data_IF_855680781378
#
_entry.id   IF_855680781378
#
_cell.length_a   1.000
_cell.length_b   1.000
_cell.length_c   1.000
_cell.angle_alpha   90.00
_cell.angle_beta   90.00
_cell.angle_gamma   90.00
#
_symmetry.space_group_name_H-M   'P 1'
#
loop_
_entity.id
_entity.type
_entity.pdbx_description
1 polymer ?
#
# COMPACT_ATOMS: atom_id res chain seq x y z
N UNK A 1 -36.15 -35.40 -11.51
CA UNK A 1 -35.18 -35.55 -11.57
C UNK A 1 -34.84 -34.16 -10.54
N UNK A 2 -34.17 -34.48 -9.20
CA UNK A 2 -33.30 -32.86 -8.63
C UNK A 2 -32.15 -33.42 -9.22
N UNK A 3 -32.19 -32.21 -10.23
CA UNK A 3 -30.30 -31.63 -9.87
C UNK A 3 -29.08 -31.35 -9.11
N UNK A 4 -28.40 -31.76 -8.60
CA UNK A 4 -27.67 -31.68 -7.66
C UNK A 4 -27.07 -30.10 -7.88
N UNK A 5 -27.18 -29.29 -6.65
CA UNK A 5 -27.05 -28.12 -6.70
C UNK A 5 -25.21 -28.12 -6.74
N UNK A 6 -24.81 -27.04 -7.98
CA UNK A 6 -23.72 -26.81 -8.42
C UNK A 6 -22.80 -26.21 -6.50
N UNK A 7 -21.55 -26.40 -6.17
CA UNK A 7 -21.16 -25.89 -4.70
C UNK A 7 -20.97 -24.63 -5.47
N UNK A 8 -21.38 -24.01 -4.32
CA UNK A 8 -21.08 -22.26 -4.47
C UNK A 8 -19.55 -21.72 -4.16
N UNK A 9 -19.19 -21.69 -5.66
CA UNK A 9 -18.07 -20.93 -5.25
C UNK A 9 -18.06 -19.83 -4.13
N UNK A 10 -17.41 -20.05 -3.55
CA UNK A 10 -17.03 -18.78 -2.64
C UNK A 10 -15.68 -18.01 -3.10
N UNK A 11 -16.31 -16.65 -4.00
CA UNK A 11 -14.87 -15.93 -4.47
C UNK A 11 -14.61 -15.32 -3.03
N UNK A 12 -13.46 -15.53 -2.83
CA UNK A 12 -12.75 -14.73 -1.92
C UNK A 12 -11.36 -13.70 -2.49
N UNK A 13 -11.59 -12.46 -2.13
CA UNK A 13 -11.03 -11.50 -2.20
C UNK A 13 -9.51 -11.32 -2.00
N UNK A 14 -8.97 -11.42 -2.97
CA UNK A 14 -6.97 -11.68 -2.79
C UNK A 14 -6.67 -10.07 -3.04
N UNK A 15 -5.82 -9.64 -1.78
CA UNK A 15 -5.40 -8.19 -1.65
C UNK A 15 -3.52 -8.56 -2.14
N UNK A 16 -3.29 -8.26 -3.19
CA UNK A 16 -2.04 -8.22 -4.25
C UNK A 16 -1.24 -7.14 -3.42
N UNK A 17 -0.02 -6.82 -3.46
CA UNK A 17 0.95 -5.45 -3.05
C UNK A 17 1.17 -4.92 -4.37
N UNK A 18 1.11 -3.67 -4.75
CA UNK A 18 1.73 -3.01 -5.84
C UNK A 18 2.61 -3.09 -6.57
N UNK A 19 2.94 -3.44 -7.64
CA UNK A 19 4.60 -3.48 -8.28
C UNK A 19 5.05 -2.44 -8.71
N UNK A 20 4.42 -1.50 -9.02
CA UNK A 20 4.88 -0.09 -9.41
C UNK A 20 4.89 0.67 -8.53
N UNK A 21 5.92 1.93 -8.81
CA UNK A 21 6.04 3.02 -7.60
C UNK A 21 4.48 3.58 -7.57
N UNK A 22 3.63 4.38 -9.02
CA UNK A 22 2.72 4.81 -9.15
C UNK A 22 1.49 3.89 -8.46
N UNK A 23 1.49 2.82 -8.10
CA UNK A 23 0.28 1.95 -8.01
C UNK A 23 0.24 1.78 -5.98
N UNK A 24 1.69 1.67 -6.03
CA UNK A 24 2.03 2.21 -4.61
C UNK A 24 1.50 3.57 -3.96
N UNK A 25 1.92 4.66 -4.87
CA UNK A 25 1.45 5.50 -4.67
C UNK A 25 0.12 5.99 -4.14
N UNK A 26 -0.74 5.37 -4.98
CA UNK A 26 -2.29 5.44 -4.71
C UNK A 26 -2.79 4.30 -4.30
N UNK A 27 -1.93 3.59 -3.45
CA UNK A 27 -2.21 2.37 -2.86
C UNK A 27 -2.03 3.50 -1.10
N UNK A 28 -0.85 3.95 -1.16
CA UNK A 28 -1.09 4.83 0.14
C UNK A 28 -1.69 6.29 -0.08
N UNK A 29 -2.32 6.50 -1.04
CA UNK A 29 -3.35 7.78 -0.52
C UNK A 29 -4.90 7.16 -0.46
N UNK A 30 -5.01 5.49 -0.78
CA UNK A 30 -6.32 5.34 -0.21
C UNK A 30 -6.67 4.55 1.16
N UNK A 31 -5.57 3.77 1.35
CA UNK A 31 -5.46 3.18 2.44
C UNK A 31 -4.85 3.58 3.96
N UNK A 32 -4.00 4.72 3.89
CA UNK A 32 -3.68 5.55 4.67
C UNK A 32 -4.38 6.11 5.41
N UNK A 33 -4.78 6.29 6.78
CA UNK A 33 -4.77 7.29 7.18
C UNK A 33 -5.14 8.84 7.35
N UNK A 34 -3.78 9.35 6.87
CA UNK A 34 -2.99 10.38 6.42
C UNK A 34 -1.96 9.76 5.52
N UNK A 35 -2.01 10.70 4.16
CA UNK A 35 -0.71 10.27 3.16
C UNK A 35 -0.53 11.82 2.78
N UNK A 36 0.72 12.08 2.64
CA UNK A 36 1.53 13.54 1.64
C UNK A 36 2.85 13.58 1.16
N UNK A 37 2.63 13.96 -0.08
CA UNK A 37 4.04 13.74 -0.72
C UNK A 37 4.55 15.34 -0.92
N UNK A 38 5.85 15.45 -1.25
CA UNK A 38 6.38 16.68 -1.73
C UNK A 38 7.78 16.17 -2.41
N UNK A 39 7.20 16.59 -3.30
CA UNK A 39 8.55 16.19 -4.79
C UNK A 39 9.68 17.35 -4.19
N UNK A 40 9.67 18.52 -3.68
CA UNK A 40 10.45 19.59 -3.53
C UNK A 40 11.17 20.12 -4.75
N UNK A 41 11.61 20.90 -4.75
CA UNK A 41 12.63 21.68 -6.05
C UNK A 41 13.99 21.46 -5.91
N UNK A 42 14.90 20.75 -4.72
CA UNK A 42 15.63 20.92 -4.38
C UNK A 42 16.20 19.49 -3.89
N UNK A 43 17.51 19.05 -3.53
CA UNK A 43 18.09 17.85 -3.64
C UNK A 43 17.91 16.85 -2.26
N UNK A 44 17.07 17.52 -1.51
CA UNK A 44 16.93 17.14 -0.14
C UNK A 44 15.36 17.50 0.79
N UNK A 45 14.57 18.40 -0.10
CA UNK A 45 13.17 18.61 0.00
C UNK A 45 12.52 18.01 -0.43
N UNK A 46 12.08 16.56 -0.79
CA UNK A 46 11.58 15.83 -1.15
C UNK A 46 10.91 15.19 0.01
N UNK A 47 9.86 15.00 0.24
CA UNK A 47 9.55 14.25 2.09
C UNK A 47 8.09 13.42 1.36
N UNK A 48 7.83 12.43 1.99
CA UNK A 48 6.71 11.37 2.42
C UNK A 48 6.92 11.24 3.72
N UNK A 49 5.28 11.76 3.84
CA UNK A 49 4.22 11.16 5.24
C UNK A 49 3.48 10.43 4.97
N UNK A 50 3.36 9.45 5.61
CA UNK A 50 2.11 8.26 5.73
C UNK A 50 2.02 7.56 7.27
N UNK A 51 0.84 7.54 7.14
CA UNK A 51 0.19 7.24 8.58
C UNK A 51 -1.16 5.74 8.70
N UNK A 52 -0.64 4.99 9.50
CA UNK A 52 -1.86 3.86 9.55
C UNK A 52 -2.48 3.38 11.18
N UNK A 53 -3.72 3.36 11.68
CA UNK A 53 -3.30 3.18 13.10
C UNK A 53 -2.27 4.12 14.44
N UNK A 54 -1.39 3.51 14.61
CA UNK A 54 -0.30 3.82 15.53
C UNK A 54 1.02 3.96 14.66
N UNK A 55 0.99 3.80 13.78
CA UNK A 55 2.06 3.56 12.60
C UNK A 55 2.39 4.45 11.79
N UNK A 56 3.78 5.70 12.08
CA UNK A 56 3.34 6.49 11.23
C UNK A 56 5.35 6.65 10.77
N UNK A 57 5.20 6.87 9.26
CA UNK A 57 6.53 7.26 8.78
C UNK A 57 6.34 8.85 8.13
N UNK A 58 8.06 9.13 8.36
CA UNK A 58 8.29 10.51 7.60
C UNK A 58 9.98 10.55 7.21
N UNK A 59 9.47 10.09 5.93
CA UNK A 59 10.98 10.29 4.72
C UNK A 59 11.34 11.57 4.19
N UNK A 60 12.36 12.10 4.56
CA UNK A 60 13.03 12.98 3.21
C UNK A 60 13.86 12.53 2.61
N UNK A 61 14.36 12.81 0.95
CA UNK A 61 15.00 11.96 0.21
C UNK A 61 15.47 12.89 -0.92
N UNK A 62 16.28 12.72 -2.15
CA UNK A 62 16.61 13.22 -2.79
C UNK A 62 15.55 12.58 -3.96
N UNK A 63 15.12 13.88 -5.04
CA UNK A 63 14.12 13.30 -5.85
C UNK A 63 14.27 11.98 -6.76
N UNK A 64 15.86 11.81 -6.95
CA UNK A 64 16.55 9.98 -7.08
C UNK A 64 15.56 8.87 -6.77
N UNK A 65 15.44 9.21 -5.63
CA UNK A 65 15.25 8.06 -4.96
C UNK A 65 14.04 7.64 -4.30
N UNK A 66 12.74 8.35 -5.21
CA UNK A 66 11.90 8.15 -5.22
C UNK A 66 11.19 6.81 -5.21
N UNK A 67 11.57 6.09 -5.71
CA UNK A 67 11.09 4.51 -5.91
C UNK A 67 11.13 3.55 -5.02
N UNK A 68 12.64 3.81 -4.32
CA UNK A 68 13.00 2.96 -3.39
C UNK A 68 12.50 3.68 -1.72
N UNK A 69 12.15 5.07 -1.86
CA UNK A 69 11.55 5.31 -0.44
C UNK A 69 10.07 5.32 -0.60
N UNK A 70 9.40 5.32 -1.81
CA UNK A 70 7.81 4.44 -1.65
C UNK A 70 8.05 3.36 -2.00
N UNK A 71 8.83 2.70 -2.24
CA UNK A 71 8.81 1.10 -1.76
C UNK A 71 8.55 0.69 -0.27
N UNK A 72 9.80 0.74 0.45
CA UNK A 72 9.97 1.05 1.77
C UNK A 72 9.06 1.93 2.59
N UNK A 73 8.07 2.92 2.39
CA UNK A 73 7.02 3.27 3.17
C UNK A 73 5.78 2.29 2.61
N UNK A 74 5.53 2.36 1.51
CA UNK A 74 4.72 0.98 1.06
C UNK A 74 4.41 -0.27 2.39
N UNK A 75 5.57 -0.84 2.36
CA UNK A 75 5.71 -1.86 2.57
C UNK A 75 5.39 -1.75 4.26
N UNK A 76 6.05 -0.70 4.87
CA UNK A 76 5.76 -0.49 6.51
C UNK A 76 4.51 -0.51 6.29
N UNK A 77 3.81 0.38 5.74
CA UNK A 77 1.90 0.59 5.16
C UNK A 77 1.40 -0.47 5.38
N UNK A 78 1.67 -1.00 4.30
CA UNK A 78 1.18 -2.71 3.89
C UNK A 78 1.22 -3.69 5.04
N UNK A 79 2.23 -4.16 5.75
CA UNK A 79 2.39 -4.69 6.71
C UNK A 79 1.66 -4.69 7.90
N UNK A 80 1.33 -3.24 8.15
CA UNK A 80 0.01 -2.40 8.98
C UNK A 80 -1.15 -2.57 8.42
N UNK A 81 -1.24 -2.31 7.76
CA UNK A 81 -2.61 -2.20 6.94
C UNK A 81 -3.72 -3.26 7.01
N UNK A 82 -4.48 -3.86 7.46
CA UNK A 82 -5.68 -4.93 7.73
C UNK A 82 -6.45 -5.08 7.24
N UNK A 83 -7.42 -5.41 6.22
CA UNK A 83 -8.25 -5.50 5.41
C UNK A 83 -9.48 -5.49 6.05
N UNK A 84 -10.80 -5.31 5.94
CA UNK A 84 -11.48 -5.54 6.71
C UNK A 84 -12.26 -6.99 6.15
N UNK A 85 -11.94 -6.87 4.69
CA UNK A 85 -12.24 -8.61 4.36
C UNK A 85 -11.14 -8.96 2.99
N UNK A 86 -11.57 -10.38 3.00
CA UNK A 86 -10.24 -11.29 2.47
C UNK A 86 -8.69 -11.27 2.44
N UNK A 87 -8.04 -11.74 1.48
CA UNK A 87 -6.98 -12.41 2.04
C UNK A 87 -5.61 -11.41 1.96
N UNK A 88 -4.95 -10.48 2.57
CA UNK A 88 -4.40 -10.07 2.24
C UNK A 88 -2.55 -10.71 1.40
N UNK A 89 -1.58 -10.81 1.04
CA UNK A 89 -0.35 -11.35 0.39
C UNK A 89 0.59 -10.43 1.12
N UNK A 90 1.64 -11.33 1.92
CA UNK A 90 2.49 -11.12 2.61
C UNK A 90 4.04 -11.31 1.82
N UNK A 91 4.92 -10.68 1.93
CA UNK A 91 6.44 -11.08 1.02
C UNK A 91 6.52 -11.48 2.37
N UNK A 92 7.58 -13.10 1.77
CA UNK A 92 8.42 -13.29 2.90
C UNK A 92 10.00 -12.94 3.24
#
# INVERSE_FOLDING_TARGET
MNMPEAPAVTNITLHNPSSCTCGRIIWLTMHCDSFAMNMGTCDVDARIDASIGTISQRKTFPPGMLKEVVAAIFWEMWNAWEPAEGIKVVAE
#
